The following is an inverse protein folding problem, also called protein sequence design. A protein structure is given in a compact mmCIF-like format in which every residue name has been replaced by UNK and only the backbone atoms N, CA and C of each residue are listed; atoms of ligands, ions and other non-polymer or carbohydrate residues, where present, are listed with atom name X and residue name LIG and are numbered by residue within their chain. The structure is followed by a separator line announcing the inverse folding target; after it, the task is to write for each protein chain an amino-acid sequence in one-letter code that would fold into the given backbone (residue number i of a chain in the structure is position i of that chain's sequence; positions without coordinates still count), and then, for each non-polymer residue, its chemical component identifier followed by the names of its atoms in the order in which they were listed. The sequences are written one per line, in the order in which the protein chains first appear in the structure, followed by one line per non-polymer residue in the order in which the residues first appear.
data_IF_004675032229
#
_entry.id   IF_004675032229
#
_cell.length_a   1.000
_cell.length_b   1.000
_cell.length_c   1.000
_cell.angle_alpha   90.00
_cell.angle_beta   90.00
_cell.angle_gamma   90.00
#
_symmetry.space_group_name_H-M   'P 1'
#
loop_
_entity.id
_entity.type
_entity.pdbx_description
1 polymer ?
#
# COMPACT_ATOMS: atom_id res chain seq x y z
N UNK A 1 -14.82 -0.64 -0.47
CA UNK A 1 -16.07 -0.18 -1.38
C UNK A 1 -16.32 1.48 -0.51
N UNK A 2 -16.88 1.83 -1.71
CA UNK A 2 -17.06 3.55 -1.18
C UNK A 2 -18.56 3.33 -1.04
N UNK A 3 -18.72 2.95 0.48
CA UNK A 3 -20.64 3.41 0.67
C UNK A 3 -20.41 4.71 1.49
N UNK A 4 -21.64 5.40 1.76
CA UNK A 4 -22.50 6.25 2.26
C UNK A 4 -21.71 6.61 3.76
N UNK A 5 -21.47 5.23 4.70
CA UNK A 5 -21.34 4.80 5.46
C UNK A 5 -19.78 4.96 6.22
N UNK A 6 -18.95 4.56 5.01
CA UNK A 6 -17.82 3.80 5.66
C UNK A 6 -16.97 5.24 5.18
N UNK A 7 -16.03 5.26 6.13
CA UNK A 7 -14.38 5.80 6.28
C UNK A 7 -13.85 6.03 4.83
N UNK A 8 -13.83 6.95 4.04
CA UNK A 8 -12.64 6.48 2.51
C UNK A 8 -11.55 6.37 2.65
N UNK A 9 -10.87 6.93 3.78
CA UNK A 9 -9.63 6.52 3.96
C UNK A 9 -9.17 4.85 4.72
N UNK A 10 -10.61 4.20 5.00
CA UNK A 10 -10.73 2.56 5.15
C UNK A 10 -10.54 1.86 4.07
N UNK A 11 -10.65 2.49 3.04
CA UNK A 11 -11.10 1.68 1.35
C UNK A 11 -9.86 1.52 0.88
N UNK A 12 -9.53 -0.02 0.60
CA UNK A 12 -8.17 -0.34 0.39
C UNK A 12 -7.68 0.48 -1.61
N UNK A 13 -8.45 0.93 -2.45
CA UNK A 13 -8.15 1.81 -2.88
C UNK A 13 -7.84 3.20 -2.58
N UNK A 14 -7.63 3.30 -1.49
CA UNK A 14 -7.59 4.97 -1.16
C UNK A 14 -5.95 4.87 -0.78
N UNK A 15 -6.38 3.45 0.42
CA UNK A 15 -4.68 3.09 1.20
C UNK A 15 -3.88 2.51 -0.19
N UNK A 16 -4.23 1.97 -1.11
CA UNK A 16 -3.15 2.01 -1.94
C UNK A 16 -2.55 3.10 -2.75
N UNK A 17 -3.29 3.94 -2.91
CA UNK A 17 -2.91 5.10 -3.86
C UNK A 17 -2.29 5.67 -2.52
N UNK A 18 -2.11 5.76 -1.44
CA UNK A 18 -0.63 6.64 -0.19
C UNK A 18 0.83 5.61 -0.92
N UNK A 19 0.01 3.84 -0.40
CA UNK A 19 1.14 3.40 -0.91
C UNK A 19 2.24 3.09 -1.85
N UNK A 20 1.44 3.82 -2.98
CA UNK A 20 1.86 4.48 -4.97
C UNK A 20 2.35 5.99 -4.24
N UNK A 21 2.10 6.71 -3.29
CA UNK A 21 2.78 7.94 -2.92
C UNK A 21 4.14 7.70 -2.36
N UNK A 22 3.87 7.26 -1.57
CA UNK A 22 5.56 6.71 -0.93
C UNK A 22 6.18 6.31 -1.46
N UNK A 23 6.78 5.20 -2.69
CA UNK A 23 6.69 4.76 -3.60
C UNK A 23 7.39 5.91 -4.71
N UNK A 24 6.40 6.86 -4.86
CA UNK A 24 6.99 8.04 -5.85
C UNK A 24 8.02 9.27 -5.12
N UNK A 25 7.89 9.10 -3.86
CA UNK A 25 8.17 10.09 -3.36
C UNK A 25 9.39 9.82 -2.45
N UNK A 26 9.90 8.22 -2.59
CA UNK A 26 11.15 7.73 -2.14
C UNK A 26 12.35 7.09 -3.13
N UNK A 27 13.39 7.84 -2.89
CA UNK A 27 14.24 7.23 -4.03
C UNK A 27 14.82 5.56 -3.87
N UNK A 28 14.14 5.01 -2.55
CA UNK A 28 14.26 3.40 -2.67
C UNK A 28 13.39 2.67 -3.75
N UNK A 29 13.91 1.64 -4.65
CA UNK A 29 13.16 0.82 -5.25
C UNK A 29 12.39 0.21 -4.34
N UNK A 30 12.59 -0.71 -3.42
CA UNK A 30 12.06 -1.60 -2.63
C UNK A 30 12.18 -1.11 -1.04
N UNK A 31 11.08 -1.53 -0.23
CA UNK A 31 10.67 -1.36 0.80
C UNK A 31 10.13 -2.41 1.74
N UNK A 32 10.52 -2.85 3.07
CA UNK A 32 10.08 -4.24 3.64
C UNK A 32 8.75 -4.15 3.50
N UNK A 33 7.67 -5.22 4.01
CA UNK A 33 6.03 -4.65 4.33
C UNK A 33 6.22 -3.85 5.67
N UNK A 34 6.59 -4.46 6.95
CA UNK A 34 6.46 -3.98 8.20
C UNK A 34 6.64 -2.26 7.54
N UNK A 35 7.55 -1.96 7.22
CA UNK A 35 8.14 -0.57 7.35
C UNK A 35 7.12 0.31 6.52
N UNK A 36 6.99 -0.34 4.88
CA UNK A 36 6.04 0.27 4.36
C UNK A 36 4.41 0.44 5.36
N UNK A 37 3.93 -0.45 5.70
CA UNK A 37 2.85 -1.03 7.24
C UNK A 37 3.07 0.31 7.57
N UNK A 38 4.49 0.57 8.82
CA UNK A 38 4.47 1.96 9.42
C UNK A 38 4.27 3.39 8.61
N UNK A 39 4.68 3.64 7.73
CA UNK A 39 4.60 4.69 6.74
C UNK A 39 3.36 4.84 6.07
N UNK A 40 2.66 3.78 6.45
CA UNK A 40 1.36 4.02 5.66
C UNK A 40 -0.05 4.51 6.83
N UNK A 41 0.61 4.05 7.80
CA UNK A 41 -0.19 3.60 9.48
C UNK A 41 0.14 5.23 9.66
N UNK A 42 1.32 5.79 9.82
CA UNK A 42 1.95 7.33 10.04
C UNK A 42 0.73 8.05 9.27
N UNK A 43 0.02 8.21 8.26
CA UNK A 43 -0.30 9.15 7.63
C UNK A 43 -2.12 9.12 7.89
N UNK A 44 -2.32 7.95 8.35
CA UNK A 44 -4.08 7.22 8.75
C UNK A 44 -4.16 6.18 9.85
N UNK A 45 -4.26 6.34 10.60
CA UNK A 45 -4.63 4.58 11.69
C UNK A 45 -5.27 3.88 10.96
N UNK A 46 -4.72 2.26 10.59
CA UNK A 46 -5.27 1.35 10.03
C UNK A 46 -5.07 0.11 10.35
N UNK A 47 -5.89 -0.63 10.04
CA UNK A 47 -5.56 -2.25 11.10
C UNK A 47 -4.45 -3.14 9.59
N UNK A 48 -3.63 -3.48 10.24
CA UNK A 48 -3.02 -4.42 9.35
C UNK A 48 -3.05 -5.10 8.14
N UNK A 49 -4.92 -5.91 8.42
CA UNK A 49 -5.25 -6.65 7.37
C UNK A 49 -5.85 -5.57 6.30
N UNK A 50 -6.32 -4.30 6.36
CA UNK A 50 -6.69 -3.63 5.45
C UNK A 50 -5.72 -3.22 4.38
N UNK A 51 -4.41 -2.82 5.10
CA UNK A 51 -2.87 -2.61 4.46
C UNK A 51 -2.93 -3.56 3.43
N UNK A 52 -2.80 -5.00 3.95
CA UNK A 52 -2.63 -6.41 3.30
C UNK A 52 -3.52 -6.40 1.73
N UNK A 53 -4.64 -6.40 2.29
CA UNK A 53 -6.02 -5.84 0.80
C UNK A 53 -5.53 -4.96 0.04
N UNK A 54 -4.89 -4.19 0.23
CA UNK A 54 -4.36 -3.23 -0.59
C UNK A 54 -3.44 -2.92 -0.86
N UNK A 55 -2.77 -4.00 -0.30
CA UNK A 55 -1.32 -4.55 -1.14
C UNK A 55 -1.76 -5.96 -2.36
N UNK A 56 -2.75 -6.56 -2.16
CA UNK A 56 -2.98 -7.76 -2.28
C UNK A 56 -3.57 -6.99 -3.91
N UNK A 57 -4.35 -6.42 -3.95
CA UNK A 57 -4.94 -5.38 -5.14
C UNK A 57 -3.99 -4.95 -5.94
N UNK A 58 -2.75 -4.13 -5.12
CA UNK A 58 -1.79 -3.21 -6.40
C UNK A 58 -1.32 -4.47 -6.67
N UNK A 59 -0.71 -5.90 -6.26
CA UNK A 59 -0.06 -6.49 -6.63
C UNK A 59 -0.93 -7.28 -8.07
N UNK A 60 -2.24 -7.39 -7.59
CA UNK A 60 -3.15 -8.13 -9.04
C UNK A 60 -2.87 -6.99 -10.18
N UNK A 61 -2.87 -5.99 -10.28
CA UNK A 61 -2.92 -5.23 -11.17
C UNK A 61 -1.71 -4.53 -11.34
N UNK A 62 -0.78 -5.55 -11.16
CA UNK A 62 0.49 -5.16 -11.62
C UNK A 62 1.57 -3.80 -11.38
N UNK A 63 0.60 -3.33 -10.10
CA UNK A 63 1.29 -2.00 -9.59
C UNK A 63 2.50 -2.02 -8.41
N UNK A 64 2.70 -3.26 -8.10
CA UNK A 64 3.58 -3.33 -7.06
C UNK A 64 3.93 -5.00 -6.93
N UNK A 65 5.21 -4.93 -6.92
CA UNK A 65 6.11 -6.58 -6.81
C UNK A 65 6.71 -7.22 -5.81
N UNK A 66 6.17 -8.29 -5.27
CA UNK A 66 7.11 -8.54 -3.81
C UNK A 66 8.54 -9.43 -4.44
N UNK A 67 9.28 -9.06 -3.48
CA UNK A 67 10.69 -9.17 -3.91
C UNK A 67 10.77 -11.07 -3.13
N UNK A 68 11.88 -11.84 -3.74
CA UNK A 68 11.96 -13.49 -2.78
C UNK A 68 12.14 -13.05 -1.04
N UNK A 69 12.00 -12.04 -0.66
CA UNK A 69 12.59 -11.59 0.84
C UNK A 69 11.18 -10.94 1.73
N UNK A 70 10.22 -10.79 0.82
CA UNK A 70 9.00 -9.94 1.70
C UNK A 70 8.92 -8.49 0.91
N UNK A 71 10.11 -8.05 0.46
CA UNK A 71 10.66 -6.43 0.07
C UNK A 71 9.04 -6.55 -0.75
N UNK A 72 8.45 -5.12 -0.80
CA UNK A 72 7.87 -5.06 -1.53
C UNK A 72 8.54 -3.64 -2.76
N UNK A 73 8.56 -3.57 -4.00
CA UNK A 73 8.80 -2.90 -5.35
C UNK A 73 7.82 -2.49 -6.29
N UNK A 74 8.02 -1.55 -6.71
CA UNK A 74 7.22 -0.67 -7.26
C UNK A 74 7.16 -0.94 -9.07
N UNK A 75 6.32 -1.09 -9.43
CA UNK A 75 6.32 -1.85 -10.88
C UNK A 75 6.02 -0.98 -11.80
N UNK A 76 5.84 -0.30 -11.91
CA UNK A 76 5.46 0.82 -13.03
C UNK A 76 6.38 1.34 -13.88
N UNK A 77 6.69 0.74 -15.06
CA UNK A 77 7.14 0.91 -16.15
C UNK A 77 6.55 1.99 -16.81
#
# INVERSE_FOLDING_TARGET
MITIDTDPKANPVYIGSVVLRIFQSNDSMIIEISRLYDLVNSVFELSFDLFLYSLDWLFIIGAIELDGNGGIAYAAQ
#
